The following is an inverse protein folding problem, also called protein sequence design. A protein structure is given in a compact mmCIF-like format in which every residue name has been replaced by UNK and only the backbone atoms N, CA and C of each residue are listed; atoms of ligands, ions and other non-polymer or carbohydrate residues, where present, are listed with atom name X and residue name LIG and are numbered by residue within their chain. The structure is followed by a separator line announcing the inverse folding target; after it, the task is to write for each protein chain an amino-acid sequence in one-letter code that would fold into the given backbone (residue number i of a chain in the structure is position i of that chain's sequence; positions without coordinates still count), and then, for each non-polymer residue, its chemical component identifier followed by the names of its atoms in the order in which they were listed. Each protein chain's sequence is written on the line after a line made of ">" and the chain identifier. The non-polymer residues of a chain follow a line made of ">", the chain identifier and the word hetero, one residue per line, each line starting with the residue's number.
data_IF_617856824952
#
_entry.id   IF_617856824952
#
_cell.length_a   1.000
_cell.length_b   1.000
_cell.length_c   1.000
_cell.angle_alpha   90.00
_cell.angle_beta   90.00
_cell.angle_gamma   90.00
#
_symmetry.space_group_name_H-M   'P 1'
#
loop_
_entity.id
_entity.type
_entity.pdbx_description
1 polymer ?
#
# COMPACT_ATOMS: atom_id res chain seq x y z
N UNK A 1 -14.23 -6.77 13.12
CA UNK A 1 -12.90 -7.00 14.38
C UNK A 1 -12.06 -7.39 13.06
N UNK A 2 -11.67 -8.83 12.61
CA UNK A 2 -10.60 -9.50 11.47
C UNK A 2 -10.41 -8.50 10.75
N UNK A 3 -10.97 -8.08 9.78
CA UNK A 3 -10.78 -7.37 8.44
C UNK A 3 -10.03 -5.96 8.71
N UNK A 4 -10.00 -5.24 9.19
CA UNK A 4 -9.56 -3.99 10.02
C UNK A 4 -7.94 -4.21 9.92
N UNK A 5 -7.85 -5.13 11.15
CA UNK A 5 -6.75 -5.30 11.91
C UNK A 5 -5.84 -6.26 10.56
N UNK A 6 -6.49 -6.78 9.39
CA UNK A 6 -5.30 -7.23 8.19
C UNK A 6 -5.03 -6.17 7.28
N UNK A 7 -5.95 -5.37 7.36
CA UNK A 7 -5.86 -4.20 6.27
C UNK A 7 -4.26 -3.25 6.86
N UNK A 8 -4.37 -3.18 8.28
CA UNK A 8 -3.27 -2.86 8.63
C UNK A 8 -1.95 -3.31 8.90
N UNK A 9 -2.83 -4.32 8.92
CA UNK A 9 -0.97 -5.27 9.34
C UNK A 9 -0.36 -5.63 8.17
N UNK A 10 -1.29 -5.63 6.81
CA UNK A 10 -0.26 -6.39 5.87
C UNK A 10 -0.40 -4.80 4.90
N UNK A 11 -0.78 -4.57 4.50
CA UNK A 11 -0.94 -3.24 3.50
C UNK A 11 -0.32 -1.46 4.31
N UNK A 12 -0.40 -1.61 5.40
CA UNK A 12 0.14 -0.54 5.59
C UNK A 12 1.73 -0.58 6.39
N UNK A 13 1.80 -2.13 6.52
CA UNK A 13 3.23 -2.60 7.22
C UNK A 13 4.31 -2.65 5.79
N UNK A 14 3.50 -3.15 4.97
CA UNK A 14 3.77 -3.30 3.65
C UNK A 14 5.03 -2.05 3.09
N UNK A 15 3.93 -0.57 3.14
CA UNK A 15 3.89 0.20 2.87
C UNK A 15 5.33 1.25 3.80
N UNK A 16 5.01 0.96 4.46
CA UNK A 16 6.09 1.55 5.60
C UNK A 16 7.54 0.85 5.60
N UNK A 17 7.26 -0.77 5.87
CA UNK A 17 8.90 -1.21 5.34
C UNK A 17 9.59 -0.94 4.26
N UNK A 18 8.84 -0.80 2.79
CA UNK A 18 9.46 -0.55 1.73
C UNK A 18 9.60 0.66 2.04
N UNK A 19 9.07 2.15 2.02
CA UNK A 19 9.64 3.21 1.87
C UNK A 19 10.94 3.58 3.03
N UNK A 20 10.45 2.85 4.08
CA UNK A 20 11.77 2.93 5.28
C UNK A 20 12.58 2.61 5.00
N UNK A 21 12.83 1.24 3.68
CA UNK A 21 14.29 0.48 3.61
C UNK A 21 15.09 1.04 2.47
N UNK A 22 14.15 2.03 1.77
CA UNK A 22 13.90 3.01 0.17
C UNK A 22 15.06 4.12 0.72
N UNK A 23 14.47 4.29 1.90
CA UNK A 23 15.18 5.57 2.33
C UNK A 23 16.36 5.45 3.41
N UNK A 24 16.40 4.30 3.61
CA UNK A 24 17.71 3.92 4.39
C UNK A 24 19.03 3.93 3.27
N UNK A 25 18.72 3.22 2.33
CA UNK A 25 19.55 2.57 1.55
C UNK A 25 19.89 3.10 0.11
N UNK A 26 19.03 4.15 -0.20
CA UNK A 26 18.98 4.49 -1.46
C UNK A 26 18.63 5.78 -0.90
N UNK A 27 18.87 6.72 -0.14
CA UNK A 27 18.74 8.24 -0.03
C UNK A 27 17.62 8.89 0.00
N UNK A 28 16.32 8.18 -0.07
CA UNK A 28 14.87 8.43 -0.32
C UNK A 28 14.53 8.85 -1.45
N UNK A 29 15.78 8.02 -2.52
CA UNK A 29 15.39 8.30 -3.69
C UNK A 29 14.71 6.91 -4.28
N UNK A 30 13.47 6.88 -5.28
CA UNK A 30 13.08 5.57 -6.25
C UNK A 30 14.70 5.11 -6.76
N UNK A 31 14.59 3.63 -6.52
CA UNK A 31 16.25 3.38 -7.01
C UNK A 31 16.10 2.98 -8.68
N UNK A 32 17.02 2.90 -9.07
CA UNK A 32 16.79 2.87 -10.69
C UNK A 32 17.07 1.02 -10.81
N UNK A 33 15.88 0.19 -11.29
CA UNK A 33 15.91 -1.27 -11.60
C UNK A 33 16.98 -1.49 -12.44
N UNK A 34 17.67 -2.45 -12.42
CA UNK A 34 18.19 -3.36 -13.24
C UNK A 34 17.39 -4.20 -14.20
N UNK A 35 17.56 -5.10 -14.84
CA UNK A 35 16.65 -5.94 -15.66
C UNK A 35 15.20 -7.25 -14.62
N UNK A 36 14.04 -6.76 -15.27
CA UNK A 36 13.03 -7.39 -14.64
C UNK A 36 12.76 -8.78 -15.01
N UNK A 37 13.46 -9.65 -13.88
CA UNK A 37 13.27 -11.18 -14.47
C UNK A 37 11.78 -11.47 -14.38
N UNK A 38 11.51 -12.71 -14.30
CA UNK A 38 9.76 -13.30 -14.44
C UNK A 38 9.21 -12.69 -13.38
N UNK A 39 9.40 -13.20 -12.25
CA UNK A 39 8.76 -12.88 -10.55
C UNK A 39 8.35 -11.34 -11.24
N UNK A 40 9.72 -10.42 -10.94
CA UNK A 40 8.83 -8.86 -10.96
C UNK A 40 8.20 -8.78 -12.05
N UNK A 41 7.94 -8.88 -13.59
CA UNK A 41 7.06 -8.86 -14.26
C UNK A 41 5.75 -9.24 -14.02
N UNK A 42 5.73 -10.79 -13.99
CA UNK A 42 4.28 -11.32 -13.37
C UNK A 42 3.57 -10.41 -12.32
N UNK A 43 4.43 -9.83 -11.25
CA UNK A 43 4.04 -9.13 -10.02
C UNK A 43 3.17 -7.71 -10.84
N UNK A 44 4.11 -7.04 -12.05
CA UNK A 44 3.75 -5.99 -12.36
C UNK A 44 2.56 -6.05 -13.34
N UNK A 45 2.41 -7.56 -13.69
CA UNK A 45 1.14 -7.56 -14.70
C UNK A 45 -0.14 -7.80 -13.71
N UNK A 46 0.12 -8.66 -12.44
CA UNK A 46 -0.54 -8.95 -11.91
C UNK A 46 -1.42 -7.78 -10.99
N UNK A 47 -0.26 -6.51 -11.35
CA UNK A 47 -0.77 -5.40 -10.17
C UNK A 47 -2.00 -4.37 -11.10
N UNK A 48 -1.68 -4.58 -12.94
CA UNK A 48 -1.88 -3.76 -13.46
C UNK A 48 -3.91 -4.76 -13.89
N UNK A 49 -3.86 -5.96 -13.76
CA UNK A 49 -4.84 -6.35 -14.23
C UNK A 49 -5.99 -6.54 -12.93
N UNK A 50 -4.89 -6.10 -11.86
CA UNK A 50 -6.16 -6.15 -10.38
C UNK A 50 -6.73 -4.79 -10.31
N UNK A 51 -5.99 -3.90 -11.00
CA UNK A 51 -6.42 -2.22 -11.42
C UNK A 51 -7.75 -2.48 -11.88
N UNK A 52 -7.75 -3.10 -13.25
CA UNK A 52 -9.11 -3.51 -14.06
C UNK A 52 -10.37 -4.44 -13.26
N UNK A 53 -9.58 -5.00 -12.40
CA UNK A 53 -10.43 -5.99 -12.06
C UNK A 53 -11.55 -5.07 -10.69
N UNK A 54 -10.34 -4.55 -9.89
CA UNK A 54 -11.17 -3.45 -8.97
C UNK A 54 -12.17 -2.53 -9.65
N UNK A 55 -11.56 -1.86 -10.44
CA UNK A 55 -12.75 -1.10 -11.68
C UNK A 55 -13.73 -1.54 -11.99
N UNK A 56 -14.03 -2.58 -12.17
CA UNK A 56 -15.21 -3.59 -12.60
C UNK A 56 -16.01 -3.81 -12.05
N UNK A 57 -15.01 -4.18 -10.64
CA UNK A 57 -15.93 -4.26 -9.07
C UNK A 57 -16.70 -3.09 -8.94
N UNK A 58 -16.00 -1.98 -8.60
CA UNK A 58 -16.68 -0.94 -8.36
C UNK A 58 -18.26 -0.60 -9.52
N UNK A 59 -17.45 -0.27 -10.72
CA UNK A 59 -18.65 -0.31 -11.36
C UNK A 59 -20.14 -1.04 -11.53
N UNK A 60 -19.71 -2.03 -10.47
CA UNK A 60 -20.77 -3.23 -10.16
C UNK A 60 -21.39 -3.24 -9.02
N UNK A 61 -20.84 -2.20 -8.25
CA UNK A 61 -21.11 -2.11 -6.75
C UNK A 61 -20.63 -2.92 -6.08
N UNK A 62 -19.89 -3.92 -6.48
CA UNK A 62 -19.00 -5.01 -5.40
C UNK A 62 -17.93 -4.77 -4.86
N UNK A 63 -18.41 -3.73 -4.06
CA UNK A 63 -16.99 -3.40 -2.97
C UNK A 63 -16.40 -4.41 -1.87
N UNK A 64 -16.47 -5.09 -1.91
CA UNK A 64 -16.32 -6.37 -1.16
C UNK A 64 -14.92 -7.07 -1.74
N UNK A 65 -15.73 -7.29 -2.93
CA UNK A 65 -14.32 -7.60 -3.68
C UNK A 65 -13.64 -6.93 -4.04
N UNK A 66 -13.74 -5.42 -4.47
CA UNK A 66 -12.61 -4.92 -4.73
C UNK A 66 -11.35 -4.78 -3.88
N UNK A 67 -11.97 -4.52 -2.43
CA UNK A 67 -11.33 -4.34 -1.24
C UNK A 67 -10.30 -5.92 -1.00
N UNK A 68 -11.15 -7.08 -1.60
CA UNK A 68 -10.16 -8.26 -1.55
C UNK A 68 -9.30 -8.63 -2.33
N UNK A 69 -9.25 -7.89 -3.78
CA UNK A 69 -8.56 -8.04 -4.48
C UNK A 69 -7.42 -7.20 -4.77
N UNK A 70 -7.32 -6.07 -4.44
CA UNK A 70 -6.21 -5.34 -4.05
C UNK A 70 -6.01 -5.51 -2.51
N UNK A 71 -6.52 -5.71 -1.39
CA UNK A 71 -5.97 -6.97 -0.73
C UNK A 71 -4.95 -7.75 -0.72
N UNK A 72 -5.69 -8.86 -1.76
CA UNK A 72 -4.38 -9.84 -2.56
C UNK A 72 -3.59 -9.65 -2.84
N UNK A 73 -3.53 -8.30 -3.80
CA UNK A 73 -2.25 -7.80 -4.36
C UNK A 73 -0.97 -7.17 -3.51
N UNK A 74 -1.46 -6.72 -2.17
CA UNK A 74 -0.83 -6.42 -1.46
C UNK A 74 -0.02 -7.38 -0.82
N UNK A 75 -0.86 -8.41 -0.71
CA UNK A 75 -0.18 -9.83 -0.21
C UNK A 75 0.79 -10.10 -1.12
N UNK A 76 0.60 -10.40 -2.28
CA UNK A 76 2.00 -10.89 -3.22
C UNK A 76 2.71 -10.16 -3.39
N UNK A 77 2.49 -8.85 -3.07
CA UNK A 77 4.00 -7.98 -2.93
C UNK A 77 4.54 -8.47 -2.01
N UNK A 78 3.83 -8.67 -0.76
CA UNK A 78 4.77 -9.11 0.87
C UNK A 78 5.41 -10.25 0.31
N UNK A 79 4.92 -11.03 -0.43
CA UNK A 79 5.70 -12.45 -0.64
C UNK A 79 6.65 -12.35 -1.67
N UNK A 80 6.55 -11.32 -2.53
CA UNK A 80 7.71 -10.90 -3.54
C UNK A 80 8.52 -10.47 -2.43
N UNK A 81 8.55 -9.79 -1.96
CA UNK A 81 9.58 -9.09 -1.41
C UNK A 81 10.05 -10.12 0.04
N UNK A 82 9.54 -11.01 0.44
CA UNK A 82 10.40 -12.37 1.26
C UNK A 82 11.38 -12.83 0.43
N UNK A 83 10.65 -13.38 -0.86
CA UNK A 83 11.43 -13.81 -1.74
C UNK A 83 12.69 -12.91 -2.09
N UNK A 84 12.38 -12.12 -2.93
CA UNK A 84 13.73 -11.42 -2.97
C UNK A 84 14.90 -11.35 -1.59
N UNK A 85 14.58 -10.71 -0.23
CA UNK A 85 15.07 -10.65 0.42
C UNK A 85 15.92 -9.60 0.66
N UNK A 86 15.34 -8.18 0.17
CA UNK A 86 15.93 -6.69 -0.50
C UNK A 86 17.26 -6.71 1.03
N UNK A 87 16.30 -6.58 2.06
CA UNK A 87 17.39 -6.04 3.45
C UNK A 87 18.37 -7.69 3.53
N UNK A 88 18.55 -8.72 2.82
CA UNK A 88 19.95 -9.50 3.08
C UNK A 88 20.49 -9.23 1.59
N UNK A 89 20.15 -9.02 0.59
CA UNK A 89 20.98 -8.67 -0.63
C UNK A 89 21.81 -7.73 -0.94
N UNK A 90 21.11 -6.43 -0.21
CA UNK A 90 21.35 -5.08 -0.27
C UNK A 90 23.33 -5.09 -0.08
N UNK A 91 23.48 -5.62 0.61
CA UNK A 91 25.35 -5.51 0.72
C UNK A 91 26.04 -6.53 -0.73
N UNK A 92 25.36 -7.69 -1.02
CA UNK A 92 26.30 -8.24 -2.11
C UNK A 92 25.02 -7.95 -3.73
N UNK A 93 24.38 -7.47 -3.41
CA UNK A 93 23.58 -7.35 -5.23
C UNK A 93 22.45 -6.48 -4.37
N UNK A 94 23.26 -4.66 -5.28
CA UNK A 94 22.46 -3.89 -4.84
C UNK A 94 21.60 -3.50 -6.28
N UNK A 95 21.94 -4.28 -6.91
CA UNK A 95 20.79 -3.79 -8.47
C UNK A 95 19.66 -5.18 -8.05
N UNK A 96 19.97 -6.09 -7.82
CA UNK A 96 18.62 -6.91 -7.60
C UNK A 96 17.67 -6.34 -6.40
N UNK A 97 18.48 -5.38 -5.17
CA UNK A 97 17.73 -5.16 -4.44
C UNK A 97 16.95 -3.42 -5.05
N UNK A 98 17.54 -2.51 -5.65
CA UNK A 98 16.77 -1.44 -6.22
C UNK A 98 15.90 -2.35 -7.33
N UNK A 99 15.66 -3.24 -8.28
CA UNK A 99 15.08 -3.88 -8.81
C UNK A 99 13.57 -4.23 -7.81
N UNK A 100 14.20 -5.17 -6.60
CA UNK A 100 12.82 -5.56 -6.03
C UNK A 100 12.10 -4.52 -5.30
N UNK A 101 13.24 -3.29 -4.89
CA UNK A 101 12.10 -2.08 -4.22
C UNK A 101 11.45 -0.90 -5.56
N UNK A 102 11.91 -1.01 -6.61
CA UNK A 102 11.30 -0.40 -7.78
C UNK A 102 9.98 -0.60 -8.32
N UNK A 103 10.16 -2.34 -8.24
CA UNK A 103 8.59 -3.12 -8.84
C UNK A 103 8.12 -2.78 -7.62
N UNK A 104 8.52 -3.11 -5.93
CA UNK A 104 7.39 -2.84 -5.01
C UNK A 104 6.95 -1.36 -5.02
N UNK A 105 7.59 -0.48 -5.11
CA UNK A 105 6.71 0.74 -5.21
C UNK A 105 6.12 1.10 -6.06
N UNK A 106 6.25 0.68 -6.99
CA UNK A 106 5.31 0.35 -8.31
C UNK A 106 4.18 0.14 -8.15
N UNK A 107 3.58 -1.59 -7.10
CA UNK A 107 2.70 -2.11 -6.60
C UNK A 107 2.18 -1.10 -5.89
N UNK A 108 3.28 -0.38 -4.86
CA UNK A 108 2.36 0.29 -4.02
C UNK A 108 1.76 1.73 -4.90
N UNK A 109 2.00 1.93 -5.88
CA UNK A 109 1.46 3.16 -6.70
C UNK A 109 -0.11 2.84 -7.52
N UNK A 110 0.05 1.55 -7.74
CA UNK A 110 -1.02 0.85 -8.19
C UNK A 110 -2.23 0.86 -7.00
N UNK A 111 -1.81 -0.01 -5.92
CA UNK A 111 -2.76 0.04 -4.59
C UNK A 111 -3.05 1.30 -4.03
N UNK A 112 -1.66 2.29 -3.83
CA UNK A 112 -2.67 3.61 -4.12
C UNK A 112 -4.32 4.50 -4.17
N UNK A 113 -3.74 3.72 -5.63
CA UNK A 113 -5.22 4.36 -6.33
C UNK A 113 -6.55 3.88 -6.64
N UNK A 114 -6.30 2.28 -6.41
CA UNK A 114 -7.27 1.23 -5.80
C UNK A 114 -7.43 0.86 -4.25
N UNK A 115 -6.56 1.67 -3.52
CA UNK A 115 -7.87 1.96 -2.27
C UNK A 115 -8.14 3.45 -2.24
N UNK A 116 -8.02 4.50 -3.04
CA UNK A 116 -8.74 5.59 -2.62
C UNK A 116 -10.11 5.76 -2.89
N UNK A 117 -10.36 4.82 -3.57
CA UNK A 117 -12.07 5.03 -2.91
C UNK A 117 -12.80 4.56 -1.85
N UNK A 118 -11.69 3.69 -0.75
CA UNK A 118 -12.27 3.43 -0.14
C UNK A 118 -11.37 3.92 2.02
N UNK A 119 -10.04 4.32 1.48
CA UNK A 119 -8.99 5.19 2.33
C UNK A 119 -8.72 6.29 1.42
N UNK A 120 -9.92 7.57 1.44
CA UNK A 120 -9.48 8.40 0.51
C UNK A 120 -7.80 9.45 1.25
N UNK A 121 -8.35 9.27 2.70
CA UNK A 121 -6.88 10.38 3.74
C UNK A 121 -5.53 8.63 3.57
N UNK A 122 -5.11 7.84 3.50
CA UNK A 122 -4.67 7.18 3.65
C UNK A 122 -3.91 7.14 2.35
N UNK A 123 -5.03 7.17 1.01
CA UNK A 123 -4.20 7.01 -0.25
C UNK A 123 -3.23 8.37 -0.69
N UNK A 124 -3.92 9.43 -0.09
CA UNK A 124 -3.42 10.72 -0.23
C UNK A 124 -2.38 10.76 0.31
N UNK A 125 -2.01 10.08 1.87
CA UNK A 125 -0.85 10.58 2.56
C UNK A 125 -0.29 9.85 1.38
N UNK A 126 0.22 8.61 1.28
CA UNK A 126 0.92 7.73 0.53
C UNK A 126 1.17 8.56 -0.67
N UNK A 127 0.52 9.34 -1.79
CA UNK A 127 0.51 10.05 -2.75
C UNK A 127 1.58 10.72 -2.21
N UNK A 128 1.64 11.35 -1.47
CA UNK A 128 2.70 12.27 -0.98
C UNK A 128 4.29 12.08 -0.58
N UNK A 129 4.00 10.38 -0.09
CA UNK A 129 5.11 9.80 0.55
C UNK A 129 5.98 9.14 -0.73
N UNK A 130 5.35 8.82 -1.67
CA UNK A 130 5.85 8.60 -3.14
C UNK A 130 6.32 9.59 -3.92
N UNK A 131 6.20 11.04 -3.21
CA UNK A 131 7.14 12.24 -3.78
C UNK A 131 5.86 12.90 -5.10
N UNK A 132 4.44 12.33 -5.33
CA UNK A 132 3.72 13.37 -6.43
C UNK A 132 3.04 14.24 -5.38
N UNK A 133 3.19 15.47 -6.28
CA UNK A 133 2.52 16.42 -6.04
C UNK A 133 0.65 16.69 -6.16
N UNK A 134 0.20 17.14 -5.94
CA UNK A 134 -1.33 17.84 -5.81
C UNK A 134 -2.03 16.60 -5.07
N UNK A 135 -3.28 16.39 -5.50
CA UNK A 135 -4.37 15.60 -5.02
C UNK A 135 -4.34 14.32 -6.16
N UNK A 136 -4.20 13.28 -4.91
CA UNK A 136 -4.38 11.94 -5.94
C UNK A 136 -5.50 11.66 -7.00
N UNK A 137 -6.59 12.20 -6.90
CA UNK A 137 -8.01 12.21 -7.62
C UNK A 137 -7.34 12.89 -8.89
N UNK A 138 -7.12 14.12 -9.34
CA UNK A 138 -6.55 14.49 -10.35
C UNK A 138 -5.76 13.73 -11.36
N UNK A 139 -5.02 12.45 -11.06
CA UNK A 139 -4.77 11.32 -11.78
C UNK A 139 -5.85 10.32 -12.04
N UNK A 140 -6.51 10.36 -11.62
CA UNK A 140 -7.96 9.60 -12.12
C UNK A 140 -7.51 7.81 -11.67
N UNK A 141 -8.46 7.02 -12.48
CA UNK A 141 -7.97 5.37 -12.23
C UNK A 141 -7.05 4.90 -13.26
N UNK A 142 -5.68 5.53 -12.95
CA UNK A 142 -4.25 5.15 -13.56
C UNK A 142 -3.47 4.90 -12.80
N UNK A 143 -2.89 4.11 -13.27
CA UNK A 143 -1.11 3.89 -12.69
C UNK A 143 -0.35 5.14 -12.77
N UNK A 144 0.20 5.89 -11.89
CA UNK A 144 1.34 6.52 -11.98
C UNK A 144 2.43 5.64 -11.92
N UNK A 145 3.73 6.32 -13.05
CA UNK A 145 4.31 5.66 -12.99
C UNK A 145 5.40 6.36 -12.04
N UNK A 146 6.61 5.51 -11.30
CA UNK A 146 7.83 6.42 -10.61
C UNK A 146 8.87 6.52 -11.42
N UNK A 147 9.54 7.54 -11.31
CA UNK A 147 10.82 8.22 -12.05
C UNK A 147 11.96 7.81 -11.36
N UNK A 148 13.34 6.98 -11.65
CA UNK A 148 14.09 6.85 -11.27
C UNK A 148 14.91 7.99 -10.31
N UNK A 149 15.17 8.13 -9.26
CA UNK A 149 15.50 9.04 -8.66
C UNK A 149 15.33 10.21 -8.90
N UNK A 150 13.29 9.71 -8.60
CA UNK A 150 12.18 10.25 -8.04
C UNK A 150 12.63 10.28 -6.06
N UNK A 151 12.49 11.62 -5.38
CA UNK A 151 12.53 11.70 -4.32
C UNK A 151 10.96 11.24 -3.35
N UNK A 152 11.06 10.30 -2.42
CA UNK A 152 10.11 9.77 -1.92
C UNK A 152 9.85 10.84 -0.80
N UNK A 153 8.78 11.00 -0.08
CA UNK A 153 8.62 11.70 1.15
C UNK A 153 8.81 11.07 2.42
N UNK A 154 9.45 11.55 3.57
CA UNK A 154 10.35 10.96 4.76
C UNK A 154 8.64 9.50 4.73
N UNK A 155 9.57 8.64 5.56
CA UNK A 155 8.91 7.19 5.83
C UNK A 155 8.22 7.64 7.39
N UNK A 156 6.30 7.20 7.16
CA UNK A 156 5.72 7.41 8.19
C UNK A 156 4.50 6.45 8.14
N UNK A 157 4.38 5.71 9.15
CA UNK A 157 2.71 4.89 9.38
C UNK A 157 1.91 5.65 8.53
N UNK A 158 0.93 4.64 7.61
CA UNK A 158 -0.31 5.05 7.19
C UNK A 158 -1.62 4.70 8.17
N UNK A 159 -1.48 3.87 8.90
CA UNK A 159 -2.50 3.88 9.99
C UNK A 159 -1.85 4.14 11.53
N UNK A 160 -2.60 4.37 12.13
CA UNK A 160 -2.44 4.43 13.90
C UNK A 160 -3.07 3.33 13.98
N UNK A 161 -1.94 2.55 15.31
CA UNK A 161 -2.57 1.39 15.50
C UNK A 161 -3.48 2.05 16.93
N UNK A 162 -4.95 1.55 17.09
CA UNK A 162 -5.96 1.81 18.34
C UNK A 162 -5.37 1.43 18.99
N UNK A 163 -5.36 2.17 19.85
CA UNK A 163 -5.02 1.88 21.91
C UNK A 163 -5.82 1.15 22.28
N UNK A 164 -6.02 0.21 23.25
CA UNK A 164 -6.95 -0.97 23.80
C UNK A 164 -7.69 -0.04 24.86
N UNK A 165 -7.31 0.92 25.12
CA UNK A 165 -7.83 1.93 25.87
C UNK A 165 -8.87 2.94 25.09
N UNK A 166 -8.49 3.27 23.93
CA UNK A 166 -9.47 3.76 22.95
C UNK A 166 -10.69 3.06 22.33
N UNK A 167 -10.34 2.00 22.25
CA UNK A 167 -11.06 0.54 22.19
C UNK A 167 -12.01 0.12 23.04
N UNK A 168 -11.86 0.47 24.12
CA UNK A 168 -12.47 0.40 25.65
C UNK A 168 -13.53 1.27 25.79
N UNK A 169 -12.81 2.69 25.62
CA UNK A 169 -13.45 4.04 25.56
C UNK A 169 -14.80 4.10 24.85
N UNK A 170 -14.26 4.06 23.51
CA UNK A 170 -15.54 4.36 22.28
C UNK A 170 -16.44 2.86 22.49
N UNK A 171 -15.92 1.95 23.00
CA UNK A 171 -17.16 0.76 23.73
C UNK A 171 -18.19 1.03 24.48
N UNK A 172 -17.43 1.52 25.29
CA UNK A 172 -18.04 2.23 26.48
C UNK A 172 -18.99 3.03 26.27
N UNK A 173 -19.06 3.95 25.08
CA UNK A 173 -19.37 5.14 24.59
C UNK A 173 -21.07 4.10 23.79
N UNK A 174 -20.71 3.51 23.14
CA UNK A 174 -21.32 2.83 22.21
C UNK A 174 -22.66 1.94 23.11
N UNK A 175 -21.96 1.17 23.93
CA UNK A 175 -22.64 0.30 24.71
C UNK A 175 -23.67 1.10 25.90
N UNK A 176 -23.92 2.79 26.38
CA UNK A 176 -24.04 3.23 26.83
C UNK A 176 -25.25 4.20 26.09
N UNK A 177 -25.31 3.98 24.85
CA UNK A 177 -26.47 4.36 23.57
C UNK A 177 -27.62 3.48 23.73
N UNK A 178 -27.25 2.61 23.57
CA UNK A 178 -28.31 1.19 23.56
C UNK A 178 -29.65 1.50 24.77
N UNK A 179 -29.22 1.95 26.15
CA UNK A 179 -30.19 2.10 27.35
C UNK A 179 -31.06 3.13 27.26
N UNK A 180 -31.31 4.36 26.52
CA UNK A 180 -32.39 5.11 26.24
C UNK A 180 -32.97 5.67 25.51
N UNK A 181 -33.89 5.27 25.63
CA UNK A 181 -35.56 5.92 25.24
C UNK A 181 -36.31 4.45 24.24
N UNK A 182 -37.12 3.64 24.87
CA UNK A 182 -38.31 3.29 25.29
C UNK A 182 -38.86 3.17 26.23
N UNK A 183 -39.23 4.34 26.47
CA UNK A 183 -40.91 4.53 27.77
C UNK A 183 -41.79 4.86 27.11
#
# INVERSE_FOLDING_TARGET
>A
RRNNDELLATYGNLVHRVLTFTHRHFDGCVPAPGELDASSQALMQAAETTLHSVDNSLCHCRFREAVRAAMSLAQQTNRYLEEKSPWKVVKTDREGCATALFVSLSVISYLKTMFYPFLPFSSQKLHRLLGFDGLVEEQGWSFQALSSGQKLGHPEPLFIKLDEQVIADETSRLGSASTGQLA
#
